data_IF_080293307442
#
_entry.id   IF_080293307442
#
_cell.length_a   1.000
_cell.length_b   1.000
_cell.length_c   1.000
_cell.angle_alpha   90.00
_cell.angle_beta   90.00
_cell.angle_gamma   90.00
#
_symmetry.space_group_name_H-M   'P 1'
#
loop_
_entity.id
_entity.type
_entity.pdbx_description
1 polymer ?
#
# COMPACT_ATOMS: atom_id res chain seq x y z
N UNK A 1 -6.65 -1.12 -5.65
CA UNK A 1 -6.72 -0.11 -4.69
C UNK A 1 -7.02 -0.13 -3.68
N UNK A 2 -7.29 -0.03 -2.45
CA UNK A 2 -8.32 -0.21 -1.21
C UNK A 2 -7.74 0.92 -0.56
N UNK A 3 -9.30 1.13 0.79
CA UNK A 3 -8.79 2.22 1.50
C UNK A 3 -8.16 2.18 2.30
N UNK A 4 -7.08 3.31 3.23
CA UNK A 4 -6.24 3.09 4.23
C UNK A 4 -6.44 2.59 5.65
N UNK A 5 -7.29 2.44 6.44
CA UNK A 5 -8.04 1.84 7.32
C UNK A 5 -7.39 0.95 8.02
N UNK A 6 -7.90 0.20 6.76
CA UNK A 6 -8.15 -1.46 7.14
C UNK A 6 -7.09 -1.98 6.06
N UNK A 7 -5.92 -1.12 4.88
CA UNK A 7 -5.68 -2.28 4.22
C UNK A 7 -4.40 -2.81 4.36
N UNK A 8 -3.47 -2.76 5.77
CA UNK A 8 -3.15 -3.95 6.45
C UNK A 8 -3.61 -5.17 6.85
N UNK A 9 -4.67 -5.36 7.07
CA UNK A 9 -5.26 -6.11 7.54
C UNK A 9 -5.67 -6.90 6.36
N UNK A 10 -6.56 -6.47 5.78
CA UNK A 10 -6.63 -7.09 4.39
C UNK A 10 -5.25 -7.86 3.34
N UNK A 11 -4.02 -6.75 3.73
CA UNK A 11 -2.67 -7.30 2.87
C UNK A 11 -2.24 -8.88 3.89
N UNK A 12 -2.85 -8.62 4.95
CA UNK A 12 -2.04 -10.15 5.71
C UNK A 12 -3.38 -11.67 5.63
N UNK A 13 -4.50 -10.85 5.08
CA UNK A 13 -5.47 -12.26 4.53
C UNK A 13 -4.92 -12.45 3.40
N UNK A 14 -3.81 -11.53 2.62
CA UNK A 14 -3.62 -12.01 1.14
C UNK A 14 -2.82 -12.81 1.14
N UNK A 15 -1.78 -12.92 1.99
CA UNK A 15 -0.30 -13.32 2.23
C UNK A 15 -0.10 -15.25 1.79
N UNK A 16 -1.47 -15.66 1.71
CA UNK A 16 -1.65 -17.25 1.11
C UNK A 16 -1.35 -17.45 -0.29
N UNK A 17 -1.99 -15.72 -0.85
CA UNK A 17 -1.53 -16.67 -2.22
C UNK A 17 -0.18 -16.60 -3.29
N UNK A 18 -0.19 -17.88 -3.44
CA UNK A 18 1.09 -18.30 -3.50
C UNK A 18 1.56 -18.05 -5.58
N UNK A 19 2.51 -17.52 -5.42
CA UNK A 19 3.50 -17.26 -6.92
C UNK A 19 2.35 -15.91 -7.66
N UNK A 20 2.25 -14.97 -7.02
CA UNK A 20 1.36 -13.70 -6.69
C UNK A 20 2.42 -12.48 -6.84
N UNK A 21 2.92 -11.08 -7.15
CA UNK A 21 3.29 -10.15 -6.30
C UNK A 21 2.01 -9.25 -6.55
N UNK A 22 1.41 -8.91 -5.16
CA UNK A 22 0.25 -8.35 -5.03
C UNK A 22 0.89 -6.99 -4.68
N UNK A 23 0.32 -5.94 -4.64
CA UNK A 23 0.92 -4.25 -4.16
C UNK A 23 -0.51 -3.91 -3.64
N UNK A 24 -0.87 -3.22 -3.06
CA UNK A 24 -1.89 -3.06 -2.12
C UNK A 24 -1.63 -1.44 -2.02
N UNK A 25 -2.36 -0.70 -2.63
CA UNK A 25 -2.12 0.76 -2.57
C UNK A 25 -2.92 1.91 -2.13
N UNK A 26 -3.37 3.47 -1.81
CA UNK A 26 -4.35 3.96 -2.01
C UNK A 26 -3.73 5.21 -1.66
N UNK A 27 -4.92 5.99 -0.98
CA UNK A 27 -4.39 7.82 -1.07
C UNK A 27 -4.78 8.34 0.32
N UNK A 28 -4.06 9.41 0.42
CA UNK A 28 -4.51 9.93 2.03
C UNK A 28 -5.66 10.95 1.74
N UNK A 29 -5.62 11.67 0.37
CA UNK A 29 -6.45 12.47 0.09
C UNK A 29 -7.23 12.09 -1.23
N UNK A 30 -8.26 11.73 -1.07
CA UNK A 30 -9.51 11.76 -2.29
C UNK A 30 -8.51 12.15 -3.96
N UNK A 31 -8.99 10.69 -4.61
CA UNK A 31 -7.97 11.03 -5.86
C UNK A 31 -8.95 12.10 -6.76
N UNK A 32 -9.73 12.71 -6.26
CA UNK A 32 -11.24 13.99 -6.71
C UNK A 32 -10.08 15.60 -6.38
N UNK A 33 -9.13 15.32 -5.35
CA UNK A 33 -8.48 16.99 -5.36
C UNK A 33 -7.45 17.01 -5.79
N UNK A 34 -7.35 18.05 -6.09
CA UNK A 34 -5.89 19.00 -6.95
C UNK A 34 -4.48 18.06 -6.11
N UNK A 35 -4.35 18.21 -4.98
CA UNK A 35 -2.98 18.38 -4.42
C UNK A 35 -3.40 16.73 -3.69
N UNK A 36 -4.26 15.53 -4.75
CA UNK A 36 -3.72 14.54 -4.27
C UNK A 36 -3.00 13.76 -4.30
N UNK A 37 -2.42 12.60 -3.40
CA UNK A 37 -1.43 11.41 -3.33
C UNK A 37 -1.89 10.62 -4.37
N UNK A 38 -2.81 10.55 -4.52
CA UNK A 38 -3.38 9.16 -5.44
C UNK A 38 -2.57 8.80 -6.63
N UNK A 39 -2.25 9.55 -7.40
CA UNK A 39 -1.67 9.62 -8.90
C UNK A 39 -0.23 9.08 -8.67
N UNK A 40 0.50 9.12 -7.96
CA UNK A 40 1.97 8.97 -7.24
C UNK A 40 1.82 7.53 -6.73
N UNK A 41 1.35 7.76 -5.91
CA UNK A 41 1.27 6.29 -4.86
C UNK A 41 0.43 5.05 -5.83
N UNK A 42 -0.49 5.36 -6.93
CA UNK A 42 -0.80 4.53 -8.01
C UNK A 42 0.19 4.36 -8.99
N UNK A 43 0.76 5.26 -9.78
CA UNK A 43 1.89 4.85 -10.49
C UNK A 43 3.19 3.97 -9.50
N UNK A 44 3.66 4.41 -8.51
CA UNK A 44 4.58 4.10 -7.66
C UNK A 44 4.29 2.34 -7.41
N UNK A 45 2.55 1.86 -6.96
CA UNK A 45 1.89 0.77 -6.92
C UNK A 45 2.24 -0.51 -8.11
N UNK A 46 1.95 0.72 -8.92
CA UNK A 46 1.87 -0.26 -10.47
C UNK A 46 3.44 -0.73 -10.89
N UNK A 47 4.87 0.06 -10.51
CA UNK A 47 6.12 -0.50 -10.47
C UNK A 47 6.44 -1.45 -9.81
N UNK A 48 6.46 -0.98 -8.40
CA UNK A 48 6.64 -2.49 -7.17
C UNK A 48 5.74 -3.58 -8.06
N UNK A 49 4.25 -3.75 -8.60
CA UNK A 49 4.07 -4.61 -8.62
C UNK A 49 4.75 -5.50 -9.98
N UNK A 50 5.42 -4.56 -10.50
CA UNK A 50 6.33 -5.44 -11.62
C UNK A 50 7.90 -5.31 -11.66
N UNK A 51 8.32 -5.02 -10.36
CA UNK A 51 9.68 -5.20 -9.87
C UNK A 51 9.83 -6.07 -8.64
N UNK A 52 8.66 -6.39 -7.90
CA UNK A 52 8.69 -6.89 -6.38
C UNK A 52 8.41 -8.27 -6.72
N UNK A 53 9.70 -9.48 -6.04
CA UNK A 53 9.30 -10.63 -6.45
C UNK A 53 7.69 -11.33 -5.53
N UNK A 54 7.29 -12.23 -6.04
CA UNK A 54 6.05 -12.61 -5.47
C UNK A 54 6.11 -12.62 -3.89
N UNK A 55 4.79 -11.71 -3.82
CA UNK A 55 4.41 -11.24 -2.34
C UNK A 55 3.84 -10.56 -2.11
N UNK A 56 2.78 -10.15 -0.69
CA UNK A 56 2.03 -8.88 -0.64
C UNK A 56 2.56 -7.90 0.07
N UNK A 57 2.36 -6.79 -0.73
CA UNK A 57 3.22 -5.59 -0.01
C UNK A 57 2.27 -3.93 0.20
N UNK A 58 2.43 -3.19 0.65
CA UNK A 58 1.87 -2.03 0.57
C UNK A 58 3.11 -0.98 0.22
N UNK A 59 2.06 -0.65 -0.85
CA UNK A 59 2.54 0.89 -1.50
C UNK A 59 2.39 2.25 -1.27
N UNK A 60 2.95 2.97 -0.56
CA UNK A 60 2.13 4.45 -0.35
C UNK A 60 3.18 5.04 0.08
N UNK A 61 3.06 6.57 -0.40
CA UNK A 61 4.39 7.94 -0.33
C UNK A 61 5.48 7.20 -0.48
N UNK A 62 6.20 6.44 -1.95
CA UNK A 62 7.49 6.23 -1.92
C UNK A 62 8.00 5.26 -1.36
N UNK A 63 7.31 4.12 -0.30
CA UNK A 63 7.76 2.90 0.31
C UNK A 63 6.94 1.92 0.12
N UNK A 64 7.63 0.78 0.10
CA UNK A 64 7.65 -0.55 0.11
C UNK A 64 7.45 -1.34 1.93
N UNK A 65 6.32 -1.52 2.06
CA UNK A 65 5.81 -2.10 3.61
C UNK A 65 5.57 -3.64 3.31
N UNK A 66 5.85 -4.25 4.56
CA UNK A 66 5.33 -5.29 4.85
C UNK A 66 4.05 -5.52 5.56
N UNK A 67 3.01 -6.08 5.06
CA UNK A 67 1.58 -5.85 5.92
C UNK A 67 1.67 -6.65 7.31
N UNK A 68 2.74 -7.86 7.24
CA UNK A 68 2.71 -8.41 8.77
C UNK A 68 3.80 -7.10 9.60
N UNK A 69 4.56 -6.84 9.23
CA UNK A 69 4.99 -5.55 9.73
C UNK A 69 4.86 -4.04 10.04
N UNK A 70 3.47 -3.80 9.45
CA UNK A 70 2.86 -2.63 9.50
C UNK A 70 1.97 -1.94 9.98
N UNK A 71 1.62 -1.05 10.85
CA UNK A 71 0.78 -0.13 11.19
C UNK A 71 0.44 1.46 10.57
N UNK A 72 -1.12 1.91 10.09
CA UNK A 72 -1.29 2.80 9.99
C UNK A 72 -1.27 4.08 10.89
N UNK A 73 -0.28 4.90 11.02
CA UNK A 73 0.06 5.51 12.31
C UNK A 73 -1.05 7.11 11.62
N UNK A 74 -2.55 7.57 12.31
CA UNK A 74 -3.40 8.02 11.94
C UNK A 74 -3.44 9.53 12.56
N UNK A 75 -2.56 9.80 13.29
CA UNK A 75 -1.69 10.97 13.65
C UNK A 75 -1.11 11.53 12.62
N UNK A 76 0.12 10.85 11.96
CA UNK A 76 0.87 11.05 11.48
C UNK A 76 0.43 11.26 10.11
N UNK A 77 -0.83 10.48 9.39
CA UNK A 77 -1.34 10.27 8.13
C UNK A 77 -0.59 9.10 7.11
N UNK A 78 -0.11 8.81 8.13
CA UNK A 78 1.51 7.88 7.66
C UNK A 78 1.15 6.09 7.81
N UNK A 79 2.08 5.18 6.64
CA UNK A 79 2.53 4.30 7.36
C UNK A 79 3.84 3.88 7.83
N UNK A 80 3.63 3.25 9.24
CA UNK A 80 5.30 2.81 9.87
C UNK A 80 5.05 1.15 9.70
N UNK A 81 6.87 1.34 9.62
CA UNK A 81 6.87 -0.06 10.29
C UNK A 81 6.88 -0.35 11.69
N UNK A 82 6.82 -1.55 12.71
CA UNK A 82 6.53 -2.36 13.72
C UNK A 82 7.56 -2.55 14.26
#
# INVERSE_FOLDING_TARGET
THGTDTMVVTGRVLAGIAGKTIVMTGAMQPASVRASDAEFNVGFALAAAQTLPPGVYVAMNGMIFDPEKTVKDRAGSRFVSE
#
